data_IF_269356408534
#
_entry.id   IF_269356408534
#
_cell.length_a   1.000
_cell.length_b   1.000
_cell.length_c   1.000
_cell.angle_alpha   90.00
_cell.angle_beta   90.00
_cell.angle_gamma   90.00
#
_symmetry.space_group_name_H-M   'P 1'
#
loop_
_entity.id
_entity.type
_entity.pdbx_description
1 polymer ?
#
# COMPACT_ATOMS: atom_id res chain seq x y z
N UNK A 1 -21.86 -4.84 4.54
CA UNK A 1 -20.59 -5.82 5.32
C UNK A 1 -19.73 -3.89 5.87
N UNK A 2 -19.37 -4.13 7.20
CA UNK A 2 -18.44 -2.61 7.22
C UNK A 2 -17.01 -2.72 6.65
N UNK A 3 -16.85 -1.55 6.22
CA UNK A 3 -15.63 -1.60 5.48
C UNK A 3 -14.60 -0.73 6.07
N UNK A 4 -15.09 0.08 7.25
CA UNK A 4 -14.27 0.78 7.92
C UNK A 4 -12.90 0.89 8.51
N UNK A 5 -12.89 -0.16 8.85
CA UNK A 5 -11.37 -1.04 9.25
C UNK A 5 -10.41 -1.01 8.23
N UNK A 6 -11.24 -1.08 6.64
CA UNK A 6 -10.40 -1.27 5.67
C UNK A 6 -9.89 0.32 5.39
N UNK A 7 -10.55 1.24 5.47
CA UNK A 7 -10.53 3.03 4.88
C UNK A 7 -9.77 3.45 5.84
N UNK A 8 -9.78 2.94 7.33
CA UNK A 8 -8.92 3.50 8.07
C UNK A 8 -7.30 2.90 7.73
N UNK A 9 -7.17 1.85 7.24
CA UNK A 9 -5.59 1.05 6.99
C UNK A 9 -5.32 1.92 5.72
N UNK A 10 -6.28 2.22 4.82
CA UNK A 10 -5.70 3.40 4.01
C UNK A 10 -5.41 4.50 4.13
N UNK A 11 -5.68 5.56 5.29
CA UNK A 11 -5.36 6.55 5.50
C UNK A 11 -4.04 6.58 5.94
N UNK A 12 -3.83 5.25 7.20
CA UNK A 12 -2.10 5.15 7.23
C UNK A 12 -1.25 5.08 6.65
N UNK A 13 -1.94 4.12 5.36
CA UNK A 13 -1.22 3.71 4.46
C UNK A 13 -0.38 5.24 3.53
N UNK A 14 -1.03 5.65 3.49
CA UNK A 14 -1.27 6.96 2.30
C UNK A 14 -1.02 8.27 3.47
N UNK A 15 -0.85 8.33 4.40
CA UNK A 15 -0.15 8.79 5.98
C UNK A 15 1.51 8.65 5.52
N UNK A 16 1.71 7.48 5.66
CA UNK A 16 2.95 6.86 5.67
C UNK A 16 3.89 6.96 4.34
N UNK A 17 3.27 6.95 3.41
CA UNK A 17 3.65 7.40 1.87
C UNK A 17 3.82 8.91 2.16
N UNK A 18 3.41 9.79 2.61
CA UNK A 18 3.63 11.17 2.50
C UNK A 18 4.85 11.35 3.82
N UNK A 19 4.89 10.67 4.66
CA UNK A 19 5.66 11.09 5.49
C UNK A 19 7.27 10.44 4.60
N UNK A 20 7.56 9.30 4.19
CA UNK A 20 8.24 8.80 3.35
C UNK A 20 9.00 9.67 2.55
N UNK A 21 8.00 10.15 1.79
CA UNK A 21 7.74 11.60 0.97
C UNK A 21 8.54 12.81 1.34
N UNK A 22 8.33 12.90 2.69
CA UNK A 22 9.15 14.86 3.03
C UNK A 22 10.19 14.29 3.22
N UNK A 23 10.46 13.32 3.95
CA UNK A 23 11.81 12.16 4.57
C UNK A 23 13.21 12.57 3.71
N UNK A 24 12.40 12.01 2.24
CA UNK A 24 13.27 11.94 1.28
C UNK A 24 13.25 12.90 0.72
N UNK A 25 12.76 14.30 0.86
CA UNK A 25 13.01 15.43 -0.17
C UNK A 25 14.01 16.41 0.99
N UNK A 26 13.95 15.83 2.43
CA UNK A 26 14.85 16.30 3.94
C UNK A 26 15.73 16.22 3.28
N UNK A 27 16.24 15.02 2.94
CA UNK A 27 17.77 14.50 3.02
C UNK A 27 17.61 12.70 3.40
N UNK A 28 17.51 11.87 2.03
CA UNK A 28 17.75 10.55 1.90
C UNK A 28 18.87 10.17 3.44
N UNK A 29 20.03 10.26 3.69
CA UNK A 29 21.21 9.93 4.11
C UNK A 29 21.28 10.54 5.64
N UNK A 30 20.69 11.90 5.90
CA UNK A 30 20.00 12.40 6.75
C UNK A 30 19.17 12.14 7.90
N UNK A 31 18.09 11.28 6.66
CA UNK A 31 17.05 10.52 7.52
C UNK A 31 16.58 9.10 7.46
N UNK A 32 18.12 8.34 7.01
CA UNK A 32 17.73 7.00 6.42
C UNK A 32 17.56 6.40 7.79
N UNK A 33 17.90 6.61 9.02
CA UNK A 33 17.07 5.69 10.38
C UNK A 33 15.67 5.87 10.35
N UNK A 34 15.19 7.45 10.05
CA UNK A 34 13.59 7.13 10.31
C UNK A 34 13.33 6.83 8.44
N UNK A 35 13.78 6.67 7.71
CA UNK A 35 13.37 6.11 6.62
C UNK A 35 12.93 4.55 6.66
N UNK A 36 14.10 4.36 7.10
CA UNK A 36 14.13 2.80 7.35
C UNK A 36 13.14 2.24 8.64
N UNK A 37 12.52 3.02 9.17
CA UNK A 37 11.83 3.01 10.47
C UNK A 37 10.30 2.84 9.84
N UNK A 38 10.36 3.65 9.26
CA UNK A 38 8.95 3.93 7.98
C UNK A 38 8.21 3.06 7.39
N UNK A 39 9.57 2.94 7.12
CA UNK A 39 9.72 1.72 5.58
C UNK A 39 8.82 0.15 6.48
N UNK A 40 9.24 -0.19 7.65
CA UNK A 40 9.00 -1.59 8.27
C UNK A 40 7.49 -1.48 8.36
N UNK A 41 7.24 0.22 9.25
CA UNK A 41 5.89 0.02 9.82
C UNK A 41 5.10 0.43 8.77
N UNK A 42 4.98 0.37 7.32
CA UNK A 42 4.49 0.62 6.01
C UNK A 42 4.52 -1.03 5.59
N UNK A 43 5.06 -1.42 5.51
CA UNK A 43 5.64 -3.11 5.01
C UNK A 43 4.37 -3.69 5.85
N UNK A 44 4.31 -3.44 7.45
CA UNK A 44 3.65 -4.14 8.15
C UNK A 44 1.94 -3.65 7.61
N UNK A 45 1.52 -2.97 7.85
CA UNK A 45 0.04 -2.12 7.66
C UNK A 45 -0.13 -2.72 6.21
N UNK A 46 0.83 -2.34 5.35
CA UNK A 46 0.10 -3.24 3.78
C UNK A 46 0.19 -4.73 4.01
N UNK A 47 0.66 -5.61 4.67
CA UNK A 47 1.10 -6.70 4.83
C UNK A 47 -0.42 -7.47 5.74
N UNK A 48 -1.02 -6.37 6.06
CA UNK A 48 -1.81 -6.70 7.39
C UNK A 48 -3.35 -6.36 6.62
N UNK A 49 -3.43 -5.42 6.00
CA UNK A 49 -4.56 -4.53 4.81
C UNK A 49 -4.54 -5.79 4.14
N UNK A 50 -3.84 -6.22 3.24
CA UNK A 50 -3.64 -7.36 2.17
C UNK A 50 -4.51 -8.84 2.83
N UNK A 51 -3.79 -9.01 3.63
CA UNK A 51 -4.12 -10.25 4.79
C UNK A 51 -6.05 -10.56 5.11
N UNK A 52 -6.14 -9.34 5.36
CA UNK A 52 -7.94 -8.98 5.63
C UNK A 52 -8.38 -9.11 4.37
N UNK A 53 -7.72 -8.61 3.83
CA UNK A 53 -8.81 -7.96 2.07
C UNK A 53 -9.07 -9.82 1.38
N UNK A 54 -7.67 -10.40 1.80
CA UNK A 54 -7.82 -11.95 1.21
C UNK A 54 -8.36 -13.03 1.82
N UNK A 55 -9.11 -12.54 3.36
CA UNK A 55 -9.79 -13.63 4.33
C UNK A 55 -10.78 -13.54 4.06
N UNK A 56 -11.08 -11.90 4.32
CA UNK A 56 -12.93 -11.21 4.28
C UNK A 56 -13.45 -10.85 3.20
N UNK A 57 -12.66 -9.61 2.80
CA UNK A 57 -13.09 -8.45 1.72
C UNK A 57 -13.87 -9.56 0.46
N UNK A 58 -12.99 -10.19 -0.28
CA UNK A 58 -12.73 -11.34 -1.49
C UNK A 58 -13.80 -12.11 -1.34
N UNK A 59 -13.72 -13.27 -0.29
CA UNK A 59 -14.66 -13.79 0.25
C UNK A 59 -15.98 -13.20 0.02
N UNK A 60 -16.06 -12.45 0.36
CA UNK A 60 -17.31 -11.84 1.01
C UNK A 60 -18.03 -11.12 -0.46
N UNK A 61 -17.02 -11.20 -1.05
CA UNK A 61 -17.64 -10.19 -2.53
C UNK A 61 -18.59 -10.78 -3.31
N UNK A 62 -17.54 -12.24 -3.42
CA UNK A 62 -17.87 -13.67 -4.37
C UNK A 62 -19.19 -14.64 -4.14
N UNK A 63 -19.31 -14.24 -2.52
CA UNK A 63 -20.43 -14.75 -2.16
C UNK A 63 -21.57 -14.26 -2.12
N UNK A 64 -21.32 -13.07 -2.59
CA UNK A 64 -22.64 -11.43 -2.36
C UNK A 64 -24.13 -11.96 -3.32
N UNK A 65 -23.81 -13.05 -4.30
CA UNK A 65 -24.98 -12.88 -5.00
C UNK A 65 -24.13 -11.99 -6.31
N UNK A 66 -23.83 -11.10 -6.12
CA UNK A 66 -23.75 -9.53 -6.92
C UNK A 66 -22.69 -10.05 -8.28
N UNK A 67 -22.79 -10.54 -9.78
CA UNK A 67 -21.58 -11.29 -10.36
C UNK A 67 -21.19 -9.83 -10.62
N UNK A 68 -21.40 -8.39 -10.89
CA UNK A 68 -20.90 -7.67 -10.85
C UNK A 68 -19.76 -6.92 -9.98
N UNK A 69 -20.30 -6.89 -9.09
CA UNK A 69 -19.38 -7.09 -7.84
C UNK A 69 -18.46 -7.98 -7.39
N UNK A 70 -18.55 -9.45 -7.72
CA UNK A 70 -17.47 -10.73 -7.19
C UNK A 70 -16.76 -10.07 -9.04
N UNK A 71 -16.84 -10.17 -10.29
CA UNK A 71 -15.85 -9.72 -11.54
C UNK A 71 -14.96 -8.25 -10.80
N UNK A 72 -15.49 -7.09 -10.31
CA UNK A 72 -15.00 -6.42 -9.73
C UNK A 72 -13.49 -6.37 -8.63
N UNK A 73 -14.24 -6.79 -8.04
CA UNK A 73 -13.76 -7.51 -6.89
C UNK A 73 -11.93 -8.70 -7.29
N UNK A 74 -12.73 -9.49 -7.93
CA UNK A 74 -11.47 -10.14 -9.03
C UNK A 74 -10.10 -9.23 -9.64
N UNK A 75 -10.63 -8.33 -10.41
CA UNK A 75 -9.73 -7.59 -11.20
C UNK A 75 -9.30 -6.41 -9.65
N UNK A 76 -9.60 -6.29 -8.48
CA UNK A 76 -8.39 -5.62 -7.46
C UNK A 76 -7.93 -6.18 -6.85
N UNK A 77 -8.29 -7.68 -7.07
CA UNK A 77 -7.53 -8.63 -6.51
C UNK A 77 -6.07 -8.73 -6.86
N UNK A 78 -6.16 -9.22 -8.52
CA UNK A 78 -5.12 -9.29 -9.32
C UNK A 78 -3.94 -8.10 -9.43
N UNK A 79 -5.16 -7.13 -9.53
CA UNK A 79 -4.29 -5.69 -9.98
C UNK A 79 -3.09 -5.44 -8.47
N UNK A 80 -3.21 -6.12 -7.43
CA UNK A 80 -2.77 -6.02 -6.01
C UNK A 80 -1.59 -6.97 -6.05
N UNK A 81 -1.56 -7.55 -6.31
CA UNK A 81 -0.66 -8.83 -6.16
C UNK A 81 0.85 -8.28 -6.81
N UNK A 82 0.42 -7.52 -7.97
CA UNK A 82 1.93 -6.85 -8.24
C UNK A 82 2.50 -5.71 -8.05
N UNK A 83 1.95 -5.11 -7.33
CA UNK A 83 1.58 -3.49 -6.37
C UNK A 83 2.47 -4.34 -5.34
N UNK A 84 1.77 -4.99 -4.58
CA UNK A 84 2.20 -5.53 -3.24
C UNK A 84 3.71 -6.28 -3.44
N UNK A 85 3.87 -6.91 -4.32
CA UNK A 85 4.85 -7.75 -4.31
C UNK A 85 6.04 -6.48 -4.82
N UNK A 86 6.24 -5.78 -5.84
CA UNK A 86 6.95 -4.79 -5.47
C UNK A 86 7.60 -4.17 -4.72
N UNK A 87 6.23 -3.68 -3.88
CA UNK A 87 6.33 -2.80 -2.39
C UNK A 87 6.90 -3.86 -1.35
N UNK A 88 6.74 -4.73 -0.96
CA UNK A 88 7.38 -5.79 -0.08
C UNK A 88 8.98 -5.84 -0.26
N UNK A 89 9.14 -5.81 -1.83
CA UNK A 89 10.57 -6.23 -1.82
C UNK A 89 11.58 -4.58 -2.43
N UNK A 90 10.64 -3.67 -1.98
CA UNK A 90 11.02 -2.52 -2.42
C UNK A 90 11.67 -2.51 -0.73
N UNK A 91 10.38 -2.65 0.41
CA UNK A 91 10.59 -1.91 1.62
C UNK A 91 12.00 -3.27 2.04
N UNK A 92 12.20 -4.33 1.95
CA UNK A 92 12.93 -5.24 2.32
C UNK A 92 14.54 -4.90 1.83
N UNK A 93 14.42 -4.15 0.70
CA UNK A 93 15.86 -3.39 0.40
C UNK A 93 16.13 -2.76 0.95
N UNK A 94 15.44 -1.70 1.12
CA UNK A 94 15.86 -0.36 1.73
C UNK A 94 15.38 -0.13 3.19
N UNK A 95 14.78 -1.10 3.65
CA UNK A 95 14.60 -1.17 5.27
C UNK A 95 15.78 -0.83 5.87
N UNK A 96 17.16 -0.61 5.59
CA UNK A 96 18.52 -0.71 6.65
C UNK A 96 19.17 0.50 5.68
N UNK A 97 19.10 1.63 7.40
CA UNK A 97 19.84 3.05 6.69
C UNK A 97 21.13 2.68 6.04
N UNK A 98 22.09 1.77 6.64
CA UNK A 98 23.23 1.39 5.60
C UNK A 98 22.75 1.44 4.27
N UNK A 99 22.09 0.84 3.78
CA UNK A 99 21.39 0.83 2.37
C UNK A 99 21.24 2.36 1.96
N UNK A 100 20.45 3.02 2.58
CA UNK A 100 19.97 4.11 2.23
C UNK A 100 21.01 5.14 2.06
N UNK A 101 21.90 5.32 3.33
CA UNK A 101 23.16 6.38 3.38
C UNK A 101 24.18 5.30 1.96
N UNK A 102 24.08 4.51 1.51
CA UNK A 102 25.14 4.15 0.78
C UNK A 102 24.76 4.53 -0.74
N UNK A 103 23.42 4.61 -0.98
CA UNK A 103 22.65 4.74 -2.45
C UNK A 103 21.72 5.55 -1.88
N UNK A 104 21.39 6.92 -1.75
CA UNK A 104 20.33 7.73 -1.38
C UNK A 104 19.53 7.74 -3.02
N UNK A 105 20.11 8.42 -4.37
CA UNK A 105 20.11 8.32 -5.54
C UNK A 105 19.12 7.15 -5.66
N UNK A 106 19.49 5.65 -5.45
CA UNK A 106 18.90 4.65 -6.27
C UNK A 106 17.10 4.25 -5.29
N UNK A 107 17.08 4.78 -4.37
CA UNK A 107 16.55 4.75 -3.02
C UNK A 107 15.51 5.69 -3.35
N UNK A 108 15.74 6.72 -3.67
CA UNK A 108 14.86 8.04 -4.39
C UNK A 108 14.10 7.31 -5.78
N UNK A 109 14.90 6.91 -6.34
CA UNK A 109 14.14 6.67 -8.20
C UNK A 109 13.51 5.55 -7.85
N UNK A 110 13.32 4.48 -6.90
CA UNK A 110 12.89 3.23 -7.14
C UNK A 110 11.38 3.61 -6.11
N UNK A 111 11.74 5.02 -5.04
CA UNK A 111 10.84 5.24 -4.24
C UNK A 111 9.51 5.99 -5.12
N UNK A 112 10.02 6.65 -5.73
CA UNK A 112 9.28 7.56 -6.53
C UNK A 112 7.89 6.66 -7.14
N UNK A 113 8.76 5.70 -7.97
CA UNK A 113 7.95 4.32 -8.66
C UNK A 113 6.80 3.68 -7.78
N UNK A 114 7.60 2.98 -6.77
CA UNK A 114 6.98 1.98 -5.91
C UNK A 114 5.34 3.01 -4.80
N UNK A 115 6.18 3.92 -4.38
CA UNK A 115 4.93 4.36 -3.29
C UNK A 115 3.90 4.85 -4.48
N UNK A 116 3.95 5.55 -4.99
CA UNK A 116 3.08 6.18 -6.48
C UNK A 116 1.91 5.08 -6.64
N UNK A 117 2.82 3.87 -6.71
CA UNK A 117 2.02 2.68 -7.76
C UNK A 117 1.21 2.16 -6.43
N UNK A 118 1.38 2.29 -4.89
CA UNK A 118 0.71 2.13 -4.22
C UNK A 118 -0.76 3.25 -4.15
N UNK A 119 -0.07 4.32 -3.74
CA UNK A 119 -0.58 5.17 -3.61
C UNK A 119 -1.87 5.94 -4.94
N UNK A 120 -1.58 5.40 -5.54
CA UNK A 120 -2.74 5.88 -6.63
C UNK A 120 -3.59 4.46 -6.68
N UNK A 121 -3.10 3.15 -6.02
CA UNK A 121 -4.08 2.00 -6.02
C UNK A 121 -4.91 2.28 -4.90
N UNK A 122 -4.48 2.81 -3.59
CA UNK A 122 -5.44 3.08 -2.55
C UNK A 122 -6.58 4.37 -2.60
N UNK A 123 -6.26 5.16 -3.90
CA UNK A 123 -6.65 6.52 -4.47
C UNK A 123 -7.96 5.72 -5.21
N UNK A 124 -7.52 5.36 -5.91
CA UNK A 124 -8.51 4.42 -6.94
C UNK A 124 -9.71 3.28 -6.24
N UNK A 125 -9.15 2.15 -5.46
CA UNK A 125 -10.20 2.18 -4.64
C UNK A 125 -11.34 2.94 -3.41
N UNK A 126 -10.77 4.16 -2.93
CA UNK A 126 -11.77 4.91 -2.21
C UNK A 126 -12.39 5.91 -3.16
N UNK A 127 -12.34 5.60 -4.28
CA UNK A 127 -13.26 6.16 -5.29
C UNK A 127 -13.88 5.42 -6.10
N UNK A 128 -13.52 4.22 -6.11
CA UNK A 128 -13.92 3.13 -7.16
C UNK A 128 -14.78 2.18 -6.51
N UNK A 129 -14.16 1.34 -5.79
CA UNK A 129 -14.11 0.02 -5.08
C UNK A 129 -15.08 0.28 -3.91
N UNK A 130 -14.53 0.93 -2.97
CA UNK A 130 -15.43 1.05 -1.87
C UNK A 130 -16.66 2.00 -1.35
N UNK A 131 -16.99 3.36 -2.73
CA UNK A 131 -18.55 3.19 -2.63
C UNK A 131 -19.45 2.01 -3.54
N UNK A 132 -18.92 1.12 -4.22
CA UNK A 132 -19.09 0.47 -5.05
C UNK A 132 -19.46 -0.23 -3.78
N UNK A 133 -19.15 -1.05 -3.18
CA UNK A 133 -19.42 -2.00 -1.72
C UNK A 133 -20.28 -1.27 -0.92
N UNK A 134 -20.30 0.02 -0.79
CA UNK A 134 -21.40 0.55 0.26
C UNK A 134 -22.75 0.35 -0.64
N UNK A 135 -22.83 0.97 -1.66
CA UNK A 135 -24.13 0.34 -2.42
C UNK A 135 -24.78 -0.86 -2.76
N UNK A 136 -24.17 -1.69 -1.54
CA UNK A 136 -24.41 -3.39 -1.99
C UNK A 136 -25.88 -3.41 -0.74
#
# INVERSE_FOLDING_TARGET
MNIDRFKHQHVEILSGISLLRRLSHQGVSDHAVDIAHELKTLAQVVIQHLAIEDRILYPSLEQSGNERMARMSADYQNDMKGIANAFINFARRWANATMLTRNPEGFRAEANTVLKNVHDRMLRENREFYPAIEAL
#
